data_IF_483056494067
#
_entry.id   IF_483056494067
#
_cell.length_a   1.000
_cell.length_b   1.000
_cell.length_c   1.000
_cell.angle_alpha   90.00
_cell.angle_beta   90.00
_cell.angle_gamma   90.00
#
_symmetry.space_group_name_H-M   'P 1'
#
loop_
_entity.id
_entity.type
_entity.pdbx_description
1 polymer ?
#
# COMPACT_ATOMS: atom_id res chain seq x y z
N UNK A 1 7.37 12.92 13.67
CA UNK A 1 7.54 11.89 13.53
C UNK A 1 7.15 11.67 11.91
N UNK A 2 7.65 10.64 11.37
CA UNK A 2 7.77 10.29 9.82
C UNK A 2 6.74 9.56 9.58
N UNK A 3 5.96 9.87 8.62
CA UNK A 3 4.63 8.67 8.30
C UNK A 3 5.47 7.45 7.60
N UNK A 4 4.25 6.73 7.88
CA UNK A 4 4.70 4.96 7.76
C UNK A 4 4.46 4.48 6.81
N UNK A 5 4.77 3.78 6.04
CA UNK A 5 4.18 3.22 4.75
C UNK A 5 4.31 1.65 4.77
N UNK A 6 3.23 0.99 4.49
CA UNK A 6 3.58 -0.51 4.29
C UNK A 6 3.74 -1.28 2.85
N UNK A 7 4.32 -1.82 2.27
CA UNK A 7 4.48 -2.15 1.22
C UNK A 7 3.99 -3.53 1.08
N UNK A 8 2.77 -4.23 0.76
CA UNK A 8 2.98 -5.79 0.09
C UNK A 8 2.90 -6.21 -1.10
N UNK A 9 4.16 -6.51 -1.40
CA UNK A 9 4.09 -7.11 -2.94
C UNK A 9 5.26 -8.22 -2.92
N UNK A 10 4.90 -9.41 -3.70
CA UNK A 10 5.54 -10.63 -3.52
C UNK A 10 7.32 -10.78 -4.94
N UNK A 11 7.13 -9.85 -5.42
CA UNK A 11 8.00 -8.89 -6.16
C UNK A 11 8.79 -8.43 -5.52
N UNK A 12 10.05 -9.00 -4.84
CA UNK A 12 11.24 -8.26 -3.95
C UNK A 12 11.76 -7.18 -4.90
N UNK A 13 11.85 -7.21 -6.08
CA UNK A 13 13.10 -5.99 -7.12
C UNK A 13 11.64 -4.91 -6.83
N UNK A 14 10.43 -4.96 -6.96
CA UNK A 14 9.30 -3.90 -7.14
C UNK A 14 9.33 -3.17 -5.15
N UNK A 15 9.08 -4.70 -4.28
CA UNK A 15 9.70 -3.99 -3.08
C UNK A 15 10.53 -3.09 -2.72
N UNK A 16 11.46 -4.02 -3.20
CA UNK A 16 12.91 -2.74 -2.75
C UNK A 16 12.65 -1.18 -3.46
N UNK A 17 12.35 -1.19 -4.65
CA UNK A 17 12.08 -0.33 -5.62
C UNK A 17 11.10 0.74 -4.67
N UNK A 18 10.30 0.69 -4.29
CA UNK A 18 9.37 1.18 -3.95
C UNK A 18 9.68 2.08 -2.22
N UNK A 19 10.50 0.88 -1.75
CA UNK A 19 11.14 1.03 -0.31
C UNK A 19 12.16 2.01 -0.15
N UNK A 20 12.60 2.33 -1.54
CA UNK A 20 14.00 2.58 -1.74
C UNK A 20 13.26 4.05 -1.60
N UNK A 21 12.65 4.57 -3.28
CA UNK A 21 11.97 5.66 -3.18
C UNK A 21 11.22 6.66 -2.49
N UNK A 22 10.53 5.50 -1.53
CA UNK A 22 9.73 6.21 -0.04
C UNK A 22 10.71 6.88 1.33
N UNK A 23 11.70 5.95 0.93
CA UNK A 23 12.67 6.23 2.20
C UNK A 23 13.28 7.47 1.64
N UNK A 24 13.91 7.91 0.34
CA UNK A 24 14.62 8.93 0.26
C UNK A 24 13.72 10.00 0.47
N UNK A 25 12.35 10.06 -0.11
CA UNK A 25 11.50 10.97 0.22
C UNK A 25 11.30 11.99 1.81
N UNK A 26 11.45 10.40 3.01
CA UNK A 26 11.42 10.59 4.29
C UNK A 26 10.75 10.06 4.74
N UNK A 27 9.88 9.50 4.34
CA UNK A 27 8.96 8.50 4.91
C UNK A 27 9.49 6.76 5.28
N UNK A 28 8.96 6.43 6.69
CA UNK A 28 10.02 5.49 6.67
C UNK A 28 8.83 4.06 6.33
N UNK A 29 9.67 3.45 5.91
CA UNK A 29 9.01 2.18 5.04
C UNK A 29 9.24 0.82 5.15
N UNK A 30 8.20 0.03 5.22
CA UNK A 30 8.36 -1.65 6.03
C UNK A 30 7.61 -2.49 4.89
N UNK A 31 7.86 -3.48 4.69
CA UNK A 31 8.10 -4.82 3.78
C UNK A 31 7.48 -5.70 3.92
N UNK A 32 6.48 -6.36 3.31
CA UNK A 32 5.83 -7.67 3.79
C UNK A 32 5.75 -8.60 2.67
N UNK A 33 6.02 -9.77 2.28
CA UNK A 33 5.90 -10.22 1.30
C UNK A 33 5.15 -11.81 1.40
N UNK A 34 4.84 -11.49 2.89
CA UNK A 34 3.99 -13.10 3.26
C UNK A 34 2.58 -12.05 3.70
N UNK A 35 1.94 -12.68 3.16
CA UNK A 35 0.13 -12.86 3.39
C UNK A 35 -0.15 -12.55 5.29
N UNK A 36 0.67 -13.73 5.62
CA UNK A 36 -0.30 -14.65 7.19
C UNK A 36 0.06 -13.30 8.08
N UNK A 37 1.23 -12.73 7.77
CA UNK A 37 2.29 -11.39 8.28
C UNK A 37 1.57 -10.06 8.42
N UNK A 38 0.34 -10.12 7.10
CA UNK A 38 -0.15 -9.00 7.00
C UNK A 38 -1.02 -8.16 8.33
N UNK A 39 -1.95 -8.78 8.88
CA UNK A 39 -2.41 -8.20 10.62
C UNK A 39 -1.50 -7.75 11.28
N UNK A 40 -0.22 -8.57 11.33
CA UNK A 40 0.60 -8.29 12.43
C UNK A 40 1.32 -7.21 12.16
N UNK A 41 1.81 -6.72 10.92
CA UNK A 41 1.99 -5.73 10.68
C UNK A 41 1.49 -4.21 10.68
N UNK A 42 0.09 -4.51 10.03
CA UNK A 42 -0.68 -3.72 9.89
C UNK A 42 -0.81 -3.26 11.76
N UNK A 43 -0.93 -4.23 12.61
CA UNK A 43 -1.45 -4.08 13.79
C UNK A 43 0.20 -3.01 14.58
N UNK A 44 1.33 -3.97 14.17
CA UNK A 44 2.46 -3.59 14.65
C UNK A 44 2.95 -2.12 14.25
N UNK A 45 3.09 -2.19 12.89
CA UNK A 45 4.09 -0.86 12.84
C UNK A 45 2.36 0.54 12.40
N UNK A 46 1.55 -0.09 12.75
CA UNK A 46 0.53 1.10 12.27
C UNK A 46 0.55 2.35 11.34
N UNK A 47 0.67 1.23 10.30
CA UNK A 47 1.42 2.37 8.72
C UNK A 47 -0.16 3.47 8.56
N UNK A 48 0.95 4.61 7.92
CA UNK A 48 -0.50 5.51 7.61
C UNK A 48 -0.94 5.55 6.06
N UNK A 49 0.04 4.65 5.33
CA UNK A 49 -0.72 4.17 4.00
C UNK A 49 -0.42 2.75 3.64
N UNK A 50 -1.11 2.05 3.54
CA UNK A 50 -0.41 0.38 2.36
C UNK A 50 -0.66 0.67 0.96
N UNK A 51 0.57 -0.16 0.34
CA UNK A 51 0.28 0.08 -1.17
C UNK A 51 0.46 -1.82 -0.97
N UNK A 52 -0.51 -1.92 -1.89
CA UNK A 52 -0.94 -3.38 -2.12
C UNK A 52 -0.85 -4.02 -3.35
N UNK A 53 -0.55 -5.05 -3.54
CA UNK A 53 -0.31 -5.85 -5.11
C UNK A 53 -1.46 -6.93 -4.79
N UNK A 54 -2.70 -6.71 -5.55
CA UNK A 54 -3.77 -7.82 -5.91
C UNK A 54 -2.98 -9.17 -5.79
N UNK A 55 -2.08 -9.13 -6.43
CA UNK A 55 -1.93 -10.36 -7.75
C UNK A 55 -0.54 -11.10 -7.19
N UNK A 56 -0.53 -11.75 -5.80
CA UNK A 56 0.37 -12.28 -5.30
C UNK A 56 0.63 -14.10 -5.58
N UNK A 57 2.13 -14.34 -5.75
CA UNK A 57 2.37 -15.59 -5.99
C UNK A 57 1.17 -16.90 -5.46
N UNK A 58 1.18 -17.03 -4.53
CA UNK A 58 -0.09 -17.99 -3.76
C UNK A 58 -1.31 -17.03 -3.36
N UNK A 59 -1.19 -16.37 -3.10
CA UNK A 59 -2.36 -15.52 -2.25
C UNK A 59 -2.92 -14.12 -3.21
N UNK A 60 -3.62 -13.82 -2.86
CA UNK A 60 -4.69 -13.08 -3.25
C UNK A 60 -5.34 -11.87 -2.91
N UNK A 61 -4.42 -10.52 -2.59
CA UNK A 61 -4.73 -8.99 -2.34
C UNK A 61 -6.25 -8.92 -1.75
N UNK A 62 -7.03 -9.46 -2.31
CA UNK A 62 -8.48 -9.03 -2.16
C UNK A 62 -9.03 -9.58 -0.97
N UNK A 63 -8.01 -10.47 -0.23
CA UNK A 63 -8.19 -11.56 1.55
C UNK A 63 -7.69 -10.58 2.40
N UNK A 64 -7.26 -9.51 1.99
CA UNK A 64 -6.04 -8.68 3.15
C UNK A 64 -6.83 -7.47 2.99
N UNK A 65 -7.85 -6.90 2.19
CA UNK A 65 -8.85 -6.16 1.81
C UNK A 65 -9.92 -6.24 2.81
N UNK A 66 -10.15 -7.72 2.24
CA UNK A 66 -11.65 -7.95 3.37
C UNK A 66 -11.25 -7.80 4.94
N UNK A 67 -9.49 -8.04 5.15
CA UNK A 67 -9.57 -8.35 6.64
C UNK A 67 -9.35 -6.67 7.43
N UNK A 68 -8.67 -5.57 6.46
CA UNK A 68 -9.10 -4.70 6.53
C UNK A 68 -10.71 -4.20 6.86
N UNK A 69 -11.42 -4.35 6.26
CA UNK A 69 -12.93 -4.15 5.67
C UNK A 69 -13.52 -4.57 7.39
N UNK A 70 -13.06 -5.19 7.78
CA UNK A 70 -13.36 -6.02 8.92
C UNK A 70 -13.01 -5.42 10.21
N UNK A 71 -11.87 -4.74 10.17
CA UNK A 71 -10.81 -4.43 11.58
C UNK A 71 -11.05 -2.59 11.60
N UNK A 72 -11.11 -2.09 12.33
CA UNK A 72 -11.25 -0.88 13.01
C UNK A 72 -10.06 0.28 12.30
N UNK A 73 -9.21 -0.89 11.93
CA UNK A 73 -8.08 -0.16 11.46
C UNK A 73 -9.21 1.01 9.97
N UNK A 74 -8.08 2.17 9.94
CA UNK A 74 -9.12 3.59 8.80
C UNK A 74 -7.59 3.48 8.04
N UNK A 75 -6.91 2.96 7.36
CA UNK A 75 -5.58 3.21 6.82
C UNK A 75 -6.10 3.43 5.22
N UNK A 76 -5.68 4.13 4.31
CA UNK A 76 -5.66 4.24 3.12
C UNK A 76 -4.94 3.24 2.15
N UNK A 77 -5.57 2.78 1.27
CA UNK A 77 -4.62 1.82 0.08
C UNK A 77 -4.49 2.14 -0.75
N UNK A 78 -3.77 1.75 -1.34
CA UNK A 78 -3.16 2.28 -2.85
C UNK A 78 -2.89 0.76 -3.42
N UNK A 79 -3.59 -0.08 -4.40
CA UNK A 79 -3.11 -0.67 -5.14
C UNK A 79 -2.32 -0.59 -5.94
N UNK A 80 -0.95 -1.51 -6.47
CA UNK A 80 -0.36 -1.12 -7.03
C UNK A 80 -0.29 -3.08 -7.91
N UNK A 81 -1.02 -2.68 -8.93
CA UNK A 81 -1.27 -4.35 -9.26
C UNK A 81 -0.83 -4.36 -10.98
N UNK A 82 -0.66 -5.48 -11.28
CA UNK A 82 -0.77 -6.00 -12.75
C UNK A 82 -1.95 -6.64 -13.44
N UNK A 83 -2.87 -6.39 -12.42
CA UNK A 83 -4.78 -7.48 -12.74
C UNK A 83 -4.86 -5.98 -13.54
N UNK A 84 -5.31 -5.85 -15.01
CA UNK A 84 -5.76 -5.07 -15.61
C UNK A 84 -7.18 -4.86 -15.54
N UNK A 85 -8.09 -5.43 -14.89
CA UNK A 85 -9.81 -5.70 -14.82
C UNK A 85 -9.60 -5.18 -13.46
N UNK A 86 -8.61 -5.08 -12.32
CA UNK A 86 -9.36 -4.38 -11.13
C UNK A 86 -10.14 -3.39 -10.56
N UNK A 87 -10.28 -2.25 -11.44
CA UNK A 87 -11.24 -1.41 -11.68
C UNK A 87 -12.64 -1.56 -11.64
N UNK A 88 -12.94 -2.96 -12.28
CA UNK A 88 -14.44 -3.60 -11.96
C UNK A 88 -14.95 -3.73 -10.73
N UNK A 89 -13.94 -3.36 -9.43
CA UNK A 89 -14.17 -4.01 -8.23
C UNK A 89 -14.11 -2.54 -7.70
N UNK A 90 -14.19 -1.68 -8.26
CA UNK A 90 -13.73 0.05 -7.52
C UNK A 90 -14.86 -0.41 -6.57
N UNK A 91 -15.88 -0.57 -6.51
CA UNK A 91 -16.60 -0.20 -4.99
C UNK A 91 -16.29 -0.69 -4.08
N UNK A 92 -16.38 -1.97 -4.23
CA UNK A 92 -15.78 -3.14 -3.51
C UNK A 92 -14.87 -2.59 -2.77
N UNK A 93 -13.63 -2.52 -3.36
CA UNK A 93 -12.46 -1.89 -2.62
C UNK A 93 -12.48 -0.70 -2.28
N UNK A 94 -13.09 0.66 -2.37
CA UNK A 94 -13.44 1.74 -1.96
C UNK A 94 -13.89 1.51 -0.38
N UNK A 95 -14.65 0.57 -0.19
CA UNK A 95 -15.43 0.04 0.91
C UNK A 95 -14.37 -0.56 1.66
N UNK A 96 -13.14 -1.25 1.16
CA UNK A 96 -12.02 -1.49 2.03
C UNK A 96 -11.11 -0.35 2.15
N UNK A 97 -10.98 0.80 1.99
CA UNK A 97 -10.22 1.58 2.20
C UNK A 97 -9.21 2.17 0.49
N UNK A 98 -9.46 1.57 -0.53
CA UNK A 98 -9.00 1.75 -1.29
C UNK A 98 -8.96 2.76 -1.79
N UNK A 99 -7.98 4.20 -2.30
CA UNK A 99 -8.20 5.52 -2.54
C UNK A 99 -7.89 5.58 -4.38
N UNK A 100 -7.12 4.75 -4.29
CA UNK A 100 -6.63 4.47 -5.64
C UNK A 100 -6.10 3.30 -6.32
N UNK A 101 -5.72 2.97 -7.71
CA UNK A 101 -5.36 1.43 -8.61
C UNK A 101 -4.40 2.75 -9.42
N UNK A 102 -3.23 1.82 -9.40
CA UNK A 102 -1.78 1.98 -9.78
C UNK A 102 -1.69 0.97 -10.82
N UNK A 103 -1.91 0.59 -11.94
CA UNK A 103 -1.41 -0.31 -12.90
C UNK A 103 0.30 -0.54 -13.11
N UNK A 104 0.47 -1.88 -13.14
CA UNK A 104 1.85 -1.93 -13.86
C UNK A 104 2.05 -2.21 -15.11
N UNK A 105 3.03 -1.81 -15.73
CA UNK A 105 4.40 -1.30 -15.00
C UNK A 105 3.77 0.53 -14.61
N UNK A 106 4.25 0.76 -13.77
CA UNK A 106 3.74 2.57 -13.57
C UNK A 106 4.88 3.33 -13.87
N UNK A 107 5.30 4.54 -13.38
CA UNK A 107 6.29 5.58 -13.32
C UNK A 107 6.29 5.93 -11.89
N UNK A 108 7.37 5.89 -11.53
CA UNK A 108 7.61 5.97 -9.93
C UNK A 108 7.79 7.11 -9.47
N UNK A 109 8.04 8.49 -10.21
CA UNK A 109 7.86 9.29 -9.96
C UNK A 109 5.88 10.04 -9.63
N UNK A 110 5.47 9.35 -10.43
CA UNK A 110 4.15 9.57 -10.30
C UNK A 110 3.72 8.72 -9.23
N UNK A 111 4.11 7.56 -8.59
CA UNK A 111 3.96 7.23 -7.64
C UNK A 111 4.17 7.94 -6.22
N UNK A 112 5.22 8.13 -6.42
CA UNK A 112 5.81 8.63 -5.19
C UNK A 112 4.75 10.29 -5.06
N UNK A 113 4.56 11.12 -6.21
CA UNK A 113 3.55 11.92 -5.83
C UNK A 113 2.13 11.54 -5.80
N UNK A 114 1.67 10.38 -6.03
CA UNK A 114 0.28 10.25 -5.66
C UNK A 114 0.49 9.82 -3.63
N UNK A 115 1.53 9.13 -3.61
CA UNK A 115 1.68 9.08 -2.14
C UNK A 115 1.30 10.27 -1.20
N UNK A 116 2.25 11.13 -2.21
CA UNK A 116 2.64 12.46 -1.04
C UNK A 116 0.75 13.38 -1.22
N UNK A 117 0.16 13.22 -2.61
CA UNK A 117 -0.98 13.48 -2.42
C UNK A 117 -1.97 12.92 -1.33
N UNK A 118 -2.26 12.05 -1.17
CA UNK A 118 -2.56 10.74 -0.42
C UNK A 118 -2.09 11.01 1.05
N UNK A 119 -1.19 11.09 1.41
CA UNK A 119 -0.81 11.08 3.01
C UNK A 119 -0.54 12.11 3.07
N UNK A 120 -0.24 13.25 2.13
CA UNK A 120 0.91 14.43 2.40
C UNK A 120 2.24 13.90 2.49
N UNK A 121 3.41 15.21 3.15
CA UNK A 121 4.55 14.91 3.10
C UNK A 121 5.00 13.90 4.12
N UNK A 122 6.47 13.64 4.07
CA UNK A 122 7.08 12.34 5.49
C UNK A 122 7.20 12.91 6.61
N UNK A 123 6.82 14.52 6.68
CA UNK A 123 7.09 14.62 8.01
C UNK A 123 5.01 14.73 8.46
N UNK A 124 5.23 14.65 9.77
CA UNK A 124 4.19 14.50 10.66
C UNK A 124 3.26 15.91 10.00
N UNK A 125 1.93 16.24 11.16
CA UNK A 125 1.37 17.27 11.52
C UNK A 125 1.57 18.29 11.47
N UNK A 126 2.52 18.46 12.77
CA UNK A 126 3.37 19.48 12.81
C UNK A 126 4.72 20.22 11.92
N UNK A 127 4.75 19.44 10.90
CA UNK A 127 5.25 20.23 9.83
C UNK A 127 4.94 21.19 9.07
#
# INVERSE_FOLDING_TARGET
MAKKILVMDDDPTIADLLREALADEGYETYMTTQSLRFYDAVHEYKPDLILLDLMMQYLDGRDELKLLEMTDFRIPVIVVTAYLDAGKEEEAFRKAGVVEIVYKPFDLDDLVELVRTTIGGPEGKNA
#
